data_IF_376289683165
#
_entry.id   IF_376289683165
#
_cell.length_a   1.000
_cell.length_b   1.000
_cell.length_c   1.000
_cell.angle_alpha   90.00
_cell.angle_beta   90.00
_cell.angle_gamma   90.00
#
_symmetry.space_group_name_H-M   'P 1'
#
loop_
_entity.id
_entity.type
_entity.pdbx_description
1 polymer ?
#
# COMPACT_ATOMS: atom_id res chain seq x y z
N UNK A 1 30.50 -4.86 -6.36
CA UNK A 1 30.33 -3.22 -6.51
C UNK A 1 29.15 -2.93 -4.94
N UNK A 2 29.61 -1.62 -5.05
CA UNK A 2 29.01 -1.35 -4.25
C UNK A 2 27.30 -0.63 -5.31
N UNK A 3 26.46 -1.26 -4.68
CA UNK A 3 25.38 -0.33 -4.98
C UNK A 3 24.31 0.21 -3.67
N UNK A 4 23.35 1.09 -4.23
CA UNK A 4 22.19 1.76 -3.18
C UNK A 4 21.62 0.08 -3.02
N UNK A 5 20.91 -0.24 -1.92
CA UNK A 5 19.87 -1.36 -1.83
C UNK A 5 18.45 -1.02 -2.98
N UNK A 6 17.87 -2.09 -3.10
CA UNK A 6 16.82 -2.16 -3.77
C UNK A 6 15.65 -1.20 -3.03
N UNK A 7 14.50 -0.90 -3.90
CA UNK A 7 12.86 -0.61 -3.17
C UNK A 7 12.26 -1.21 -4.15
N UNK A 8 11.72 -2.05 -3.39
CA UNK A 8 10.38 -2.59 -4.41
C UNK A 8 9.37 -2.23 -4.12
N UNK A 9 8.54 -1.69 -4.94
CA UNK A 9 7.42 -0.75 -5.12
C UNK A 9 6.44 -1.28 -5.63
N UNK A 10 6.05 -2.36 -4.76
CA UNK A 10 4.91 -3.10 -5.21
C UNK A 10 4.61 -4.48 -4.52
N UNK A 11 4.23 -4.52 -2.87
CA UNK A 11 3.91 -5.75 -1.87
C UNK A 11 2.94 -5.82 -1.49
N UNK A 12 2.21 -7.19 -0.79
CA UNK A 12 1.47 -7.79 -0.69
C UNK A 12 1.79 -8.44 0.71
N UNK A 13 2.72 -8.03 1.58
CA UNK A 13 3.04 -8.35 3.12
C UNK A 13 1.99 -8.55 4.26
N UNK A 14 0.93 -7.85 3.87
CA UNK A 14 0.15 -7.20 5.03
C UNK A 14 -1.44 -8.30 4.61
N UNK A 15 -1.86 -8.39 3.05
CA UNK A 15 -2.82 -8.84 2.68
C UNK A 15 -2.78 -10.45 3.41
N UNK A 16 -3.84 -10.68 4.00
CA UNK A 16 -4.39 -12.14 4.35
C UNK A 16 -4.09 -13.02 4.40
N UNK A 17 -4.10 -13.50 3.01
CA UNK A 17 -3.80 -14.76 2.07
C UNK A 17 -2.20 -14.56 1.16
N UNK A 18 -1.59 -13.86 1.55
CA UNK A 18 0.34 -13.93 1.65
C UNK A 18 0.79 -14.85 2.22
N UNK A 19 1.31 -15.64 1.73
CA UNK A 19 2.34 -17.05 2.12
C UNK A 19 3.36 -16.25 3.25
N UNK A 20 3.84 -15.01 2.66
CA UNK A 20 4.90 -14.49 3.48
C UNK A 20 4.38 -13.45 4.43
N UNK A 21 4.77 -13.00 5.34
CA UNK A 21 4.87 -12.18 6.24
C UNK A 21 5.57 -10.94 6.14
N UNK A 22 5.93 -9.74 7.36
CA UNK A 22 6.68 -8.56 7.10
C UNK A 22 8.08 -8.98 7.81
N UNK A 23 7.71 -10.56 8.12
CA UNK A 23 9.23 -10.79 8.76
C UNK A 23 9.94 -11.73 8.00
N UNK A 24 8.73 -12.86 7.55
CA UNK A 24 9.79 -13.53 5.84
C UNK A 24 9.85 -12.93 4.61
N UNK A 25 9.07 -11.78 4.40
CA UNK A 25 9.27 -11.06 3.18
C UNK A 25 10.06 -9.97 3.32
N UNK A 26 10.55 -9.54 4.52
CA UNK A 26 11.98 -8.66 5.24
C UNK A 26 13.29 -9.69 4.65
N UNK A 27 12.79 -10.86 5.14
CA UNK A 27 14.32 -10.99 5.02
C UNK A 27 14.30 -11.61 3.45
N UNK A 28 13.39 -12.27 2.78
CA UNK A 28 13.36 -12.56 1.43
C UNK A 28 14.47 -11.16 0.31
N UNK A 29 13.87 -10.07 1.01
CA UNK A 29 14.09 -8.84 0.23
C UNK A 29 15.25 -8.52 0.29
N UNK A 30 16.41 -8.67 1.53
CA UNK A 30 17.13 -8.38 2.29
C UNK A 30 17.91 -9.35 1.64
N UNK A 31 17.75 -10.47 1.61
CA UNK A 31 18.63 -11.45 1.05
C UNK A 31 18.93 -11.35 -0.40
N UNK A 32 17.68 -10.96 -1.28
CA UNK A 32 18.21 -10.44 -2.38
C UNK A 32 18.42 -9.24 -3.07
N UNK A 33 18.66 -8.13 -2.13
CA UNK A 33 19.70 -7.07 -2.28
C UNK A 33 18.38 -6.16 -1.42
N UNK A 34 17.39 -5.72 -1.25
CA UNK A 34 16.12 -5.12 -1.41
C UNK A 34 16.26 -4.50 0.19
N UNK A 35 16.12 -3.27 0.32
CA UNK A 35 15.90 -2.46 1.76
C UNK A 35 14.70 -2.33 2.23
N UNK A 36 13.84 -1.92 0.96
CA UNK A 36 12.95 -0.66 1.20
C UNK A 36 11.91 -1.39 0.20
N UNK A 37 10.49 -2.25 1.09
CA UNK A 37 9.06 -2.54 0.31
C UNK A 37 8.32 -1.47 0.50
N UNK A 38 7.14 -1.31 -0.52
CA UNK A 38 6.24 -0.20 -0.70
C UNK A 38 4.87 -1.54 -0.70
N UNK A 39 3.96 -1.40 0.92
CA UNK A 39 3.14 -2.55 0.88
C UNK A 39 1.64 -2.14 0.60
N UNK A 40 0.91 -2.60 -0.14
CA UNK A 40 -0.46 -2.14 -0.89
C UNK A 40 -1.62 -2.20 0.25
N UNK A 41 -2.05 -1.56 1.28
CA UNK A 41 -3.07 -1.34 1.66
C UNK A 41 -4.25 -1.76 0.85
N UNK A 42 -4.95 -2.83 1.44
CA UNK A 42 -6.54 -2.79 0.71
C UNK A 42 -7.64 -2.97 2.44
N UNK A 43 -8.32 -1.67 1.99
CA UNK A 43 -9.36 -1.33 3.04
C UNK A 43 -10.09 -2.69 2.93
N UNK A 44 -11.10 -2.66 3.94
CA UNK A 44 -12.07 -3.42 4.31
C UNK A 44 -13.24 -3.27 4.12
N UNK A 45 -14.21 -4.10 3.50
CA UNK A 45 -15.78 -3.44 3.35
C UNK A 45 -16.45 -2.65 4.31
N UNK A 46 -16.57 -1.02 3.85
CA UNK A 46 -17.09 -0.20 4.78
C UNK A 46 -15.92 0.69 5.80
N UNK A 47 -14.36 0.38 5.24
CA UNK A 47 -13.40 0.53 5.99
C UNK A 47 -12.99 1.88 5.58
N UNK A 48 -13.19 3.41 5.91
CA UNK A 48 -12.19 4.12 5.16
C UNK A 48 -10.61 4.07 4.73
N UNK A 49 -10.52 4.78 3.51
CA UNK A 49 -9.23 4.56 3.34
C UNK A 49 -7.57 5.48 4.30
N UNK A 50 -8.30 6.31 5.23
CA UNK A 50 -7.39 6.84 6.37
C UNK A 50 -7.57 5.80 7.58
N UNK A 51 -8.36 4.66 7.88
CA UNK A 51 -8.53 3.85 9.09
C UNK A 51 -7.73 2.85 8.36
N UNK A 52 -8.13 2.39 7.23
CA UNK A 52 -7.05 0.97 6.68
C UNK A 52 -5.80 1.40 6.87
N UNK A 53 -5.06 2.73 6.14
CA UNK A 53 -3.39 2.73 6.42
C UNK A 53 -2.71 3.10 7.50
N UNK A 54 -3.91 3.62 8.53
CA UNK A 54 -3.29 3.81 10.12
C UNK A 54 -3.69 1.99 10.38
N UNK A 55 -4.40 1.35 10.69
CA UNK A 55 -4.77 0.13 10.79
C UNK A 55 -3.33 -0.74 10.17
N UNK A 56 -2.84 -0.72 9.25
CA UNK A 56 -1.95 -1.91 8.78
C UNK A 56 -0.82 -0.73 9.23
N UNK A 57 -0.33 0.28 9.14
CA UNK A 57 0.57 1.31 10.40
C UNK A 57 1.04 0.85 11.19
N UNK A 58 -0.14 0.94 12.27
CA UNK A 58 0.05 0.32 13.46
C UNK A 58 0.78 -0.98 13.89
N UNK A 59 0.55 -1.90 12.35
CA UNK A 59 1.15 -3.38 12.50
C UNK A 59 2.26 -3.66 11.57
N UNK A 60 3.35 -2.45 11.89
CA UNK A 60 4.45 -2.94 11.16
C UNK A 60 5.17 -3.20 11.84
N UNK A 61 5.33 -3.70 13.30
CA UNK A 61 6.68 -3.88 14.09
C UNK A 61 7.60 -4.70 14.00
N UNK A 62 7.02 -6.04 13.09
CA UNK A 62 8.10 -6.79 13.06
C UNK A 62 9.03 -7.01 11.59
N UNK A 63 8.38 -5.76 10.96
CA UNK A 63 9.19 -5.94 9.93
C UNK A 63 10.91 -5.36 9.77
N UNK A 64 11.61 -6.20 9.08
CA UNK A 64 13.38 -6.12 9.57
C UNK A 64 13.64 -5.31 8.35
N UNK A 65 13.10 -4.71 7.09
CA UNK A 65 13.27 -3.59 5.69
C UNK A 65 12.48 -2.17 6.37
N UNK A 66 12.87 -1.32 5.80
CA UNK A 66 12.10 0.05 5.73
C UNK A 66 10.17 -0.55 4.72
N UNK A 67 9.75 0.28 5.54
CA UNK A 67 8.16 -0.28 4.86
C UNK A 67 7.26 1.26 4.52
N UNK A 68 7.37 1.36 3.16
CA UNK A 68 6.06 2.45 2.78
C UNK A 68 4.69 1.74 2.55
N UNK A 69 3.82 2.73 2.30
CA UNK A 69 2.42 2.13 1.93
C UNK A 69 1.65 2.62 1.03
N UNK A 70 1.51 2.00 0.29
CA UNK A 70 0.24 2.80 -0.98
C UNK A 70 -1.18 1.85 -0.55
N UNK A 71 -2.32 3.10 -0.98
CA UNK A 71 -4.00 2.56 -1.02
C UNK A 71 -4.57 2.22 -1.61
N UNK A 72 -4.86 0.73 -2.17
CA UNK A 72 -5.41 0.24 -3.35
C UNK A 72 -6.96 1.37 -3.30
N UNK A 73 -6.99 1.47 -4.27
CA UNK A 73 -8.62 2.22 -4.95
C UNK A 73 -9.51 1.22 -5.29
N UNK A 74 -10.55 0.53 -5.07
CA UNK A 74 -10.86 -0.31 -6.05
C UNK A 74 -12.62 0.43 -6.79
N UNK A 75 -12.86 1.43 -6.04
CA UNK A 75 -14.08 1.44 -6.68
C UNK A 75 -13.51 3.22 -6.54
N UNK A 76 -14.47 3.80 -7.53
CA UNK A 76 -14.72 4.87 -7.67
C UNK A 76 -15.73 5.96 -7.33
N UNK A 77 -15.65 7.27 -6.70
CA UNK A 77 -17.03 7.94 -6.59
C UNK A 77 -16.65 9.32 -6.10
N UNK A 78 -17.45 10.30 -5.69
CA UNK A 78 -17.07 11.18 -5.46
C UNK A 78 -16.98 11.53 -4.24
N UNK A 79 -17.46 10.73 -2.93
CA UNK A 79 -17.07 10.65 -2.12
C UNK A 79 -15.51 9.90 -1.56
N UNK A 80 -15.08 8.64 -2.44
CA UNK A 80 -14.02 8.63 -2.50
C UNK A 80 -12.85 9.41 -2.79
N UNK A 81 -13.14 10.70 -3.86
CA UNK A 81 -12.45 10.91 -4.19
C UNK A 81 -12.13 12.00 -2.40
N UNK A 82 -12.95 12.75 -1.95
CA UNK A 82 -12.89 13.73 -0.92
C UNK A 82 -12.18 12.66 0.38
N UNK A 83 -12.11 11.08 0.41
CA UNK A 83 -11.65 10.62 0.79
C UNK A 83 -9.84 10.84 1.03
N UNK A 84 -10.09 10.91 -0.40
CA UNK A 84 -8.07 10.72 -0.92
C UNK A 84 -7.85 12.04 -0.33
N UNK A 85 -8.46 13.26 -0.77
CA UNK A 85 -8.08 14.34 -0.09
C UNK A 85 -7.76 14.23 1.98
N UNK A 86 -8.40 13.83 1.94
CA UNK A 86 -8.23 14.06 3.70
C UNK A 86 -7.17 12.75 3.37
N UNK A 87 -6.89 11.73 3.07
CA UNK A 87 -5.86 10.69 3.35
C UNK A 87 -4.78 11.38 3.21
N UNK A 88 -4.53 12.24 2.06
CA UNK A 88 -3.81 13.07 1.90
C UNK A 88 -2.92 13.94 3.25
N UNK A 89 -3.77 14.58 3.75
CA UNK A 89 -4.12 15.61 4.68
C UNK A 89 -3.43 14.73 5.80
N UNK A 90 -3.71 13.43 6.05
CA UNK A 90 -2.81 12.70 6.88
C UNK A 90 -2.01 12.07 6.72
N UNK A 91 -1.01 12.41 5.60
CA UNK A 91 0.37 12.07 5.41
C UNK A 91 0.51 10.74 4.48
N UNK A 92 -1.08 10.48 3.61
CA UNK A 92 -0.77 9.42 2.86
C UNK A 92 -0.25 9.98 1.43
N UNK A 93 0.66 9.37 0.63
CA UNK A 93 1.18 10.24 -0.60
C UNK A 93 0.89 9.42 -2.00
N UNK A 94 0.50 8.14 -1.68
CA UNK A 94 1.01 7.03 -2.90
C UNK A 94 -0.65 6.44 -2.87
N UNK A 95 -1.35 5.99 -3.84
CA UNK A 95 -2.71 5.07 -4.27
C UNK A 95 -2.33 4.60 -5.49
N UNK A 96 -2.82 3.32 -5.24
CA UNK A 96 -3.05 2.45 -6.45
C UNK A 96 -4.16 2.04 -6.57
N UNK A 97 -4.93 2.08 -8.52
CA UNK A 97 -6.19 2.79 -8.76
C UNK A 97 -6.32 1.07 -9.65
N UNK A 98 -7.08 0.49 -8.77
CA UNK A 98 -7.11 -0.95 -9.48
C UNK A 98 -8.85 -0.82 -9.66
N UNK A 99 -9.93 -0.23 -10.15
CA UNK A 99 -11.16 -0.08 -10.73
C UNK A 99 -12.01 -0.88 -11.56
N UNK A 100 -13.16 -1.80 -11.73
CA UNK A 100 -13.16 -2.85 -12.44
C UNK A 100 -14.09 -1.81 -13.79
N UNK A 101 -13.46 -1.77 -14.72
CA UNK A 101 -13.99 -1.54 -16.11
C UNK A 101 -13.88 0.20 -16.58
N UNK A 102 -13.36 -0.29 -17.83
CA UNK A 102 -12.41 1.12 -18.64
C UNK A 102 -13.19 2.70 -18.37
N UNK A 103 -14.68 2.54 -18.39
CA UNK A 103 -15.13 3.93 -17.96
C UNK A 103 -15.16 4.34 -16.56
N UNK A 104 -14.96 3.60 -15.83
CA UNK A 104 -15.03 4.01 -14.45
C UNK A 104 -13.37 4.69 -14.02
N UNK A 105 -12.34 4.15 -14.82
CA UNK A 105 -11.24 4.58 -14.85
C UNK A 105 -11.06 5.81 -15.70
N UNK A 106 -11.48 5.96 -16.60
CA UNK A 106 -11.90 7.54 -17.37
C UNK A 106 -12.14 8.38 -16.64
N UNK A 107 -12.86 8.38 -15.25
CA UNK A 107 -13.71 9.09 -14.57
C UNK A 107 -13.00 9.67 -13.22
N UNK A 108 -11.60 8.76 -13.26
CA UNK A 108 -10.32 8.97 -12.05
C UNK A 108 -9.90 10.26 -12.87
N UNK A 109 -10.00 11.80 -12.84
CA UNK A 109 -9.28 12.75 -12.85
C UNK A 109 -8.89 13.36 -12.11
N UNK A 110 -7.37 13.19 -11.85
CA UNK A 110 -6.87 14.21 -11.00
C UNK A 110 -7.02 15.44 -10.95
#
# INVERSE_FOLDING_TARGET
MLLPAGIDVHTHLTAPDSADDLLTGCKAAIAGGTATVIDIVSPRNGESLTSSFFRVKEGLSSSLCNIGLSIVVQQWSESVKKEMEKAVSEGVNSFVIDVEGDEVLFQVRL
#
